data_IF_339502467536
#
_entry.id   IF_339502467536
#
_cell.length_a   1.000
_cell.length_b   1.000
_cell.length_c   1.000
_cell.angle_alpha   90.00
_cell.angle_beta   90.00
_cell.angle_gamma   90.00
#
_symmetry.space_group_name_H-M   'P 1'
#
loop_
_entity.id
_entity.type
_entity.pdbx_description
1 polymer ?
#
# COMPACT_ATOMS: atom_id res chain seq x y z
N UNK A 1 -5.48 -6.94 22.27
CA UNK A 1 -5.41 -6.15 20.86
C UNK A 1 -4.38 -5.47 20.80
N UNK A 2 -3.83 -5.45 19.54
CA UNK A 2 -2.23 -5.08 19.09
C UNK A 2 -2.80 -3.57 18.96
N UNK A 3 -2.65 -2.48 19.65
CA UNK A 3 -2.73 -1.14 18.81
C UNK A 3 -1.19 -0.92 18.10
N UNK A 4 -1.53 -0.28 16.51
CA UNK A 4 -0.79 -0.03 15.77
C UNK A 4 0.26 1.43 16.06
N UNK A 5 -0.33 1.98 16.97
CA UNK A 5 0.30 3.44 17.52
C UNK A 5 1.34 3.50 17.51
N UNK A 6 2.56 4.21 17.31
CA UNK A 6 3.60 4.31 17.70
C UNK A 6 3.70 5.00 19.30
N UNK A 7 3.07 4.98 20.13
CA UNK A 7 2.79 5.52 21.78
C UNK A 7 3.15 4.78 22.68
N UNK A 8 3.97 3.49 22.87
CA UNK A 8 4.43 2.93 24.17
C UNK A 8 5.77 1.73 23.50
N UNK A 9 6.56 2.00 24.21
CA UNK A 9 8.30 1.34 24.41
C UNK A 9 7.87 0.15 24.66
N UNK A 10 6.70 -0.12 25.45
CA UNK A 10 6.93 -1.57 26.18
C UNK A 10 5.73 -2.91 25.15
N UNK A 11 5.70 -2.29 24.22
CA UNK A 11 4.76 -3.32 23.33
C UNK A 11 5.75 -3.97 21.95
N UNK A 12 5.62 -4.94 21.74
CA UNK A 12 6.71 -5.22 20.92
C UNK A 12 6.36 -4.93 19.29
N UNK A 13 7.16 -4.99 18.27
CA UNK A 13 6.65 -4.24 16.72
C UNK A 13 7.30 -5.29 16.19
N UNK A 14 6.92 -5.79 15.19
CA UNK A 14 7.31 -6.49 13.62
C UNK A 14 8.14 -5.92 12.89
N UNK A 15 9.31 -6.60 12.68
CA UNK A 15 10.06 -6.22 11.33
C UNK A 15 10.33 -7.35 9.99
N UNK A 16 10.31 -7.07 9.37
CA UNK A 16 10.47 -7.52 8.04
C UNK A 16 11.74 -7.38 6.84
N UNK A 17 11.94 -8.76 6.25
CA UNK A 17 13.01 -8.51 4.97
C UNK A 17 14.42 -9.07 5.27
N UNK A 18 14.43 -9.35 6.38
CA UNK A 18 15.34 -10.22 7.35
C UNK A 18 16.83 -9.19 7.10
N UNK A 19 18.05 -10.01 6.95
CA UNK A 19 19.44 -8.96 7.18
C UNK A 19 20.61 -9.73 6.25
N UNK A 20 21.82 -9.60 6.18
CA UNK A 20 22.43 -10.42 5.17
C UNK A 20 23.05 -10.98 4.99
N UNK A 21 23.09 -12.20 6.03
CA UNK A 21 23.76 -13.17 6.76
C UNK A 21 22.42 -14.05 6.98
N UNK A 22 21.15 -13.78 6.65
CA UNK A 22 20.23 -14.75 7.21
C UNK A 22 19.60 -15.83 5.62
N UNK A 23 19.12 -16.62 5.68
CA UNK A 23 18.77 -17.93 5.20
C UNK A 23 17.13 -17.92 4.16
N UNK A 24 17.39 -18.09 3.13
CA UNK A 24 16.51 -17.67 2.09
C UNK A 24 15.04 -17.75 2.86
N UNK A 25 14.58 -18.83 4.00
CA UNK A 25 13.37 -19.00 4.32
C UNK A 25 13.01 -17.26 5.08
N UNK A 26 14.31 -16.91 5.63
CA UNK A 26 13.99 -16.08 6.67
C UNK A 26 13.80 -14.81 5.43
N UNK A 27 14.54 -14.63 4.11
CA UNK A 27 14.01 -13.64 3.16
C UNK A 27 12.95 -13.59 2.53
N UNK A 28 11.99 -14.76 2.53
CA UNK A 28 10.63 -14.55 2.40
C UNK A 28 9.64 -13.29 2.59
N UNK A 29 8.91 -13.11 1.66
CA UNK A 29 7.86 -11.87 2.05
C UNK A 29 6.90 -12.39 3.20
N UNK A 30 6.36 -13.52 3.19
CA UNK A 30 5.77 -14.07 4.27
C UNK A 30 6.65 -14.19 5.81
N UNK A 31 7.74 -14.11 6.14
CA UNK A 31 8.19 -14.16 7.28
C UNK A 31 8.39 -13.20 8.04
N UNK A 32 7.70 -13.20 9.01
CA UNK A 32 7.63 -12.19 10.00
C UNK A 32 8.79 -12.47 11.20
N UNK A 33 9.14 -11.39 11.91
CA UNK A 33 9.76 -11.44 13.05
C UNK A 33 8.75 -10.45 14.12
N UNK A 34 7.85 -10.84 15.09
CA UNK A 34 6.92 -10.12 15.48
C UNK A 34 7.46 -10.34 16.90
N UNK A 35 8.68 -10.16 17.44
CA UNK A 35 9.41 -10.53 19.14
C UNK A 35 10.09 -8.96 19.06
N UNK A 36 10.56 -7.80 18.86
CA UNK A 36 11.24 -7.45 18.52
C UNK A 36 10.85 -6.00 19.65
N UNK A 37 12.09 -5.78 20.72
CA UNK A 37 11.83 -4.31 21.73
C UNK A 37 12.06 -3.18 20.81
N UNK A 38 10.68 -2.36 20.90
CA UNK A 38 11.61 -1.08 19.93
C UNK A 38 12.15 -0.22 20.62
N UNK A 39 12.56 -0.64 22.19
CA UNK A 39 13.87 0.23 22.74
C UNK A 39 15.19 -0.50 22.50
N UNK A 40 14.89 -1.82 21.76
CA UNK A 40 16.34 -2.51 21.25
C UNK A 40 17.03 -2.01 20.14
N UNK A 41 18.39 -2.17 20.06
CA UNK A 41 19.18 -1.07 19.27
C UNK A 41 19.69 -2.58 18.78
N UNK A 42 20.16 -2.76 17.00
CA UNK A 42 20.99 -3.97 16.61
C UNK A 42 21.14 -2.95 15.18
N UNK A 43 22.38 -3.59 14.97
CA UNK A 43 23.21 -3.12 13.46
C UNK A 43 22.77 -3.16 12.45
N UNK A 44 21.64 -4.74 12.95
CA UNK A 44 21.33 -5.44 11.42
C UNK A 44 19.38 -5.03 11.17
N UNK A 45 19.46 -3.84 12.22
CA UNK A 45 17.46 -3.34 12.15
C UNK A 45 17.64 -2.05 11.22
N UNK A 46 16.69 -1.82 10.55
CA UNK A 46 16.54 -0.50 9.41
C UNK A 46 15.43 0.05 9.35
N UNK A 47 15.09 1.40 8.76
CA UNK A 47 13.54 1.38 8.48
C UNK A 47 13.26 1.93 7.07
N UNK A 48 12.40 1.61 6.37
CA UNK A 48 11.98 2.58 5.16
C UNK A 48 10.72 3.33 5.35
N UNK A 49 10.97 4.44 4.48
CA UNK A 49 9.79 5.87 4.86
C UNK A 49 9.04 5.62 3.70
N UNK A 50 7.76 5.51 3.66
CA UNK A 50 6.45 5.34 3.21
C UNK A 50 5.72 6.77 3.28
N UNK A 51 5.58 7.52 1.83
CA UNK A 51 4.48 8.56 1.99
C UNK A 51 3.11 7.78 1.76
N UNK A 52 2.31 8.01 2.59
CA UNK A 52 0.96 7.59 2.29
C UNK A 52 0.88 8.98 1.44
N UNK A 53 0.13 8.98 0.02
CA UNK A 53 -0.52 9.69 -0.69
C UNK A 53 -1.98 10.50 0.31
N UNK A 54 -1.95 11.64 0.93
CA UNK A 54 -3.06 12.06 1.20
C UNK A 54 -4.15 12.05 -0.02
N UNK A 55 -5.32 11.73 1.13
CA UNK A 55 -6.39 11.54 0.34
C UNK A 55 -7.17 12.38 -0.51
N UNK A 56 -6.95 13.22 -1.12
CA UNK A 56 -6.55 14.50 -1.98
C UNK A 56 -5.88 14.33 -3.57
N UNK A 57 -4.98 13.29 -3.95
CA UNK A 57 -4.60 13.31 -4.90
C UNK A 57 -4.30 11.88 -5.68
N UNK A 58 -5.59 11.65 -6.12
CA UNK A 58 -6.39 10.10 -6.47
C UNK A 58 -6.46 10.77 -8.30
N UNK A 59 -4.70 10.24 -9.08
CA UNK A 59 -4.75 10.45 -9.95
C UNK A 59 -5.84 9.40 -10.55
N UNK A 60 -6.82 9.50 -11.35
CA UNK A 60 -7.83 8.70 -11.52
C UNK A 60 -7.53 6.98 -12.31
N UNK A 61 -7.39 6.23 -12.05
CA UNK A 61 -6.44 5.14 -12.38
C UNK A 61 -7.18 5.25 -13.43
N UNK A 62 -5.79 4.70 -14.37
CA UNK A 62 -5.78 3.83 -15.92
C UNK A 62 -7.34 3.40 -16.49
N UNK A 63 -7.67 2.56 -15.37
CA UNK A 63 -9.32 1.69 -15.18
C UNK A 63 -10.47 3.08 -15.25
N UNK A 64 -10.57 3.65 -14.06
CA UNK A 64 -11.42 4.98 -13.81
C UNK A 64 -12.18 5.73 -15.45
N UNK A 65 -10.24 6.41 -15.97
CA UNK A 65 -10.42 6.67 -17.34
C UNK A 65 -11.24 6.07 -18.26
N UNK A 66 -10.88 5.28 -18.59
CA UNK A 66 -11.55 4.07 -19.72
C UNK A 66 -12.72 3.79 -19.20
N UNK A 67 -13.71 4.16 -17.81
CA UNK A 67 -14.82 4.08 -17.87
C UNK A 67 -15.17 5.55 -17.97
N UNK A 68 -14.88 6.65 -18.25
CA UNK A 68 -15.63 7.55 -17.80
C UNK A 68 -15.73 8.02 -19.64
N UNK A 69 -14.56 7.57 -20.38
CA UNK A 69 -14.39 7.36 -22.09
C UNK A 69 -15.32 6.87 -22.27
N UNK A 70 -15.63 5.48 -22.40
CA UNK A 70 -16.41 4.43 -22.33
C UNK A 70 -18.20 5.32 -22.45
N UNK A 71 -18.08 5.65 -21.01
CA UNK A 71 -19.67 6.35 -20.94
C UNK A 71 -19.94 7.52 -21.68
N UNK A 72 -19.03 8.00 -21.83
CA UNK A 72 -18.87 9.95 -23.08
C UNK A 72 -19.35 9.19 -24.26
N UNK A 73 -18.70 8.11 -24.79
CA UNK A 73 -18.71 7.53 -26.35
C UNK A 73 -20.01 7.38 -26.35
N UNK A 74 -20.72 6.05 -24.88
CA UNK A 74 -21.60 5.26 -25.41
C UNK A 74 -23.10 6.62 -25.35
N UNK A 75 -22.69 7.64 -24.75
CA UNK A 75 -23.84 8.56 -24.55
C UNK A 75 -23.78 9.68 -25.90
N UNK A 76 -22.81 9.96 -26.34
CA UNK A 76 -22.38 10.85 -27.66
C UNK A 76 -23.20 9.55 -28.28
N UNK A 77 -23.28 8.44 -28.81
CA UNK A 77 -23.72 7.34 -29.99
C UNK A 77 -25.41 7.47 -29.69
N UNK A 78 -25.54 7.17 -28.51
CA UNK A 78 -27.35 7.25 -27.88
C UNK A 78 -28.06 8.57 -28.54
N UNK A 79 -27.14 9.83 -28.37
CA UNK A 79 -27.85 11.43 -28.90
C UNK A 79 -27.42 11.26 -29.66
N UNK A 80 -26.99 10.84 -30.92
CA UNK A 80 -26.79 10.62 -32.60
C UNK A 80 -27.93 9.71 -33.33
N UNK A 81 -28.10 8.88 -32.07
CA UNK A 81 -28.93 8.20 -32.91
C UNK A 81 -31.01 8.46 -32.82
N UNK A 82 -30.71 9.77 -31.88
CA UNK A 82 -31.78 10.52 -31.89
C UNK A 82 -32.30 11.78 -32.32
N UNK A 83 -30.95 12.51 -32.61
CA UNK A 83 -31.29 13.30 -34.11
C UNK A 83 -31.60 12.94 -35.24
N UNK A 84 -31.76 11.50 -35.92
CA UNK A 84 -32.30 11.09 -36.51
C UNK A 84 -33.34 10.39 -36.83
N UNK A 85 -34.43 10.31 -35.78
CA UNK A 85 -36.00 10.30 -36.13
C UNK A 85 -36.45 11.56 -35.40
#
# INVERSE_FOLDING_TARGET
SIDLLNNNGSSIRGIRGGTWFDGPSYLSSSARYDDVDPTGKNLTVGFRVVSLSSAGGEVPEPSTMAIFGLGALGMAYRGRRRSES
#
